data_IF_046002657064
#
_entry.id   IF_046002657064
#
_cell.length_a   1.000
_cell.length_b   1.000
_cell.length_c   1.000
_cell.angle_alpha   90.00
_cell.angle_beta   90.00
_cell.angle_gamma   90.00
#
_symmetry.space_group_name_H-M   'P 1'
#
loop_
_entity.id
_entity.type
_entity.pdbx_description
1 polymer ?
#
# COMPACT_ATOMS: atom_id res chain seq x y z
N UNK A 1 -6.88 -3.76 18.46
CA UNK A 1 -5.35 -3.65 17.99
C UNK A 1 -5.25 -1.85 17.76
N UNK A 2 -4.07 -1.61 18.51
CA UNK A 2 -4.12 -0.12 18.65
C UNK A 2 -4.40 0.70 17.56
N UNK A 3 -5.16 1.67 17.41
CA UNK A 3 -5.36 2.42 15.71
C UNK A 3 -4.02 2.83 15.28
N UNK A 4 -3.16 3.38 15.68
CA UNK A 4 -1.40 4.26 15.62
C UNK A 4 -0.96 2.77 14.79
N UNK A 5 -1.04 2.22 15.74
CA UNK A 5 -0.68 0.83 15.00
C UNK A 5 -1.00 0.05 13.42
N UNK A 6 -1.91 -0.01 13.37
CA UNK A 6 -2.61 -0.22 12.56
C UNK A 6 -2.03 0.75 11.66
N UNK A 7 -2.37 1.95 11.19
CA UNK A 7 -2.23 2.83 10.71
C UNK A 7 -0.44 2.69 10.47
N UNK A 8 0.22 2.56 11.29
CA UNK A 8 1.51 2.37 10.85
C UNK A 8 1.97 1.60 9.73
N UNK A 9 1.17 0.29 9.92
CA UNK A 9 0.90 -0.89 9.66
C UNK A 9 0.66 -0.42 8.30
N UNK A 10 0.04 0.14 7.46
CA UNK A 10 -0.69 1.22 6.49
C UNK A 10 0.37 1.71 5.21
N UNK A 11 1.08 2.34 6.31
CA UNK A 11 1.84 3.60 6.25
C UNK A 11 3.11 2.64 5.13
N UNK A 12 3.88 1.73 5.92
CA UNK A 12 4.88 0.74 5.61
C UNK A 12 4.65 -0.28 4.44
N UNK A 13 3.30 -0.56 4.52
CA UNK A 13 2.82 -1.36 3.43
C UNK A 13 2.82 -0.64 1.86
N UNK A 14 1.36 0.46 2.04
CA UNK A 14 1.35 1.57 1.06
C UNK A 14 2.72 1.56 0.68
N UNK A 15 4.38 2.38 1.20
CA UNK A 15 5.26 2.42 0.75
C UNK A 15 5.78 1.25 0.33
N UNK A 16 5.75 0.34 0.58
CA UNK A 16 6.15 -1.14 0.13
C UNK A 16 5.79 -1.41 -1.32
N UNK A 17 4.59 -1.29 -0.99
CA UNK A 17 3.50 -1.43 -2.58
C UNK A 17 3.87 -0.59 -3.27
N UNK A 18 4.14 0.71 -3.30
CA UNK A 18 4.63 1.76 -4.29
C UNK A 18 5.84 2.09 -4.82
N UNK A 19 6.29 1.65 -3.72
CA UNK A 19 8.21 1.55 -4.70
C UNK A 19 8.94 0.38 -4.51
N UNK A 20 8.99 -0.87 -3.26
CA UNK A 20 9.68 -1.96 -3.23
C UNK A 20 9.56 -2.75 -4.34
N UNK A 21 7.74 -3.07 -4.75
CA UNK A 21 7.28 -4.48 -5.18
C UNK A 21 7.37 -3.69 -6.82
N UNK A 22 7.09 -2.47 -7.42
CA UNK A 22 7.50 -2.23 -8.69
C UNK A 22 8.73 -2.32 -9.21
N UNK A 23 10.04 -1.93 -8.47
CA UNK A 23 11.51 -1.99 -8.57
C UNK A 23 11.70 -3.72 -8.74
N UNK A 24 11.13 -4.25 -7.55
CA UNK A 24 11.66 -6.00 -7.39
C UNK A 24 10.90 -6.25 -9.27
N UNK A 25 9.42 -6.11 -9.12
CA UNK A 25 9.45 -6.34 -10.76
C UNK A 25 9.76 -6.01 -11.82
N UNK A 26 10.61 -4.47 -11.84
CA UNK A 26 11.00 -4.31 -12.99
C UNK A 26 12.30 -5.05 -12.89
N UNK A 27 13.32 -5.16 -12.16
CA UNK A 27 14.23 -5.96 -11.76
C UNK A 27 14.35 -7.47 -12.63
N UNK A 28 13.24 -8.12 -11.95
CA UNK A 28 12.87 -9.08 -12.60
C UNK A 28 12.43 -9.41 -14.08
N UNK A 29 11.61 -9.07 -14.58
CA UNK A 29 11.76 -8.22 -16.45
C UNK A 29 12.82 -8.36 -17.09
N UNK A 30 13.40 -7.67 -16.21
CA UNK A 30 15.00 -7.29 -17.14
C UNK A 30 15.76 -8.54 -17.03
N UNK A 31 16.38 -9.54 -15.53
CA UNK A 31 16.71 -10.76 -15.39
C UNK A 31 15.99 -11.64 -16.47
N UNK A 32 14.77 -11.85 -16.76
CA UNK A 32 14.30 -12.67 -17.41
C UNK A 32 14.19 -12.38 -18.86
N UNK A 33 14.60 -11.24 -19.78
CA UNK A 33 14.80 -10.26 -20.84
C UNK A 33 13.01 -10.08 -21.38
N UNK A 34 12.04 -10.31 -20.60
CA UNK A 34 10.94 -9.81 -20.82
C UNK A 34 10.09 -8.75 -20.07
N UNK A 35 9.49 -8.49 -21.18
CA UNK A 35 8.32 -6.89 -20.79
C UNK A 35 7.16 -7.32 -21.07
N UNK A 36 6.31 -8.25 -19.74
CA UNK A 36 4.81 -8.10 -20.04
C UNK A 36 4.62 -6.88 -20.77
N UNK A 37 3.34 -7.25 -21.26
CA UNK A 37 2.42 -5.92 -21.97
C UNK A 37 1.27 -4.97 -21.45
N UNK A 38 1.64 -5.49 -19.99
CA UNK A 38 0.63 -4.65 -19.46
C UNK A 38 1.43 -4.13 -17.78
N UNK A 39 2.64 -4.18 -17.92
CA UNK A 39 3.88 -4.07 -16.87
C UNK A 39 3.88 -2.59 -16.43
N UNK A 40 3.96 -1.64 -17.26
CA UNK A 40 3.93 -0.22 -17.11
C UNK A 40 2.29 0.53 -16.48
N UNK A 41 1.05 -0.46 -16.80
CA UNK A 41 -0.10 -0.04 -16.29
C UNK A 41 -0.32 -0.82 -14.79
N UNK A 42 0.52 -2.12 -14.57
CA UNK A 42 0.71 -3.06 -13.47
C UNK A 42 1.36 -1.93 -12.35
N UNK A 43 2.04 -1.48 -12.93
CA UNK A 43 3.17 -0.37 -11.93
C UNK A 43 2.67 0.70 -11.23
N UNK A 44 2.09 1.84 -12.44
CA UNK A 44 0.58 2.57 -12.29
C UNK A 44 -0.48 2.71 -10.96
N UNK A 45 -0.49 1.11 -11.61
CA UNK A 45 -1.74 0.85 -10.36
C UNK A 45 -1.51 0.56 -8.91
N UNK A 46 -0.53 -0.29 -9.08
CA UNK A 46 0.37 -0.63 -7.53
C UNK A 46 0.64 1.07 -6.95
N UNK A 47 1.57 1.47 -7.69
CA UNK A 47 1.87 3.22 -7.05
C UNK A 47 0.26 3.81 -6.91
N UNK A 48 -0.70 3.67 -7.03
CA UNK A 48 -1.92 4.61 -7.36
C UNK A 48 -2.61 3.63 -5.82
N UNK A 49 -2.39 2.07 -5.70
CA UNK A 49 -2.97 1.80 -4.54
C UNK A 49 -2.02 2.04 -2.96
N UNK A 50 -0.57 1.97 -3.13
CA UNK A 50 0.18 2.29 -2.28
C UNK A 50 -0.27 3.58 -1.70
N UNK A 51 -0.25 4.83 -2.36
CA UNK A 51 -0.97 5.88 -1.94
C UNK A 51 -2.00 5.74 -1.26
N UNK A 52 -3.01 5.26 -2.36
CA UNK A 52 -4.06 5.11 -1.34
C UNK A 52 -3.98 4.91 -0.29
N UNK A 53 -3.56 3.74 0.28
CA UNK A 53 -3.13 2.90 1.77
C UNK A 53 -2.35 3.84 2.51
N UNK A 54 -1.17 4.92 2.05
CA UNK A 54 -0.44 5.86 2.74
C UNK A 54 -1.36 6.84 3.27
N UNK A 55 -2.57 7.31 2.22
CA UNK A 55 -3.23 8.57 2.28
C UNK A 55 -4.50 7.68 3.86
N UNK A 56 -4.97 6.77 3.39
CA UNK A 56 -5.78 6.30 4.36
C UNK A 56 -4.68 6.25 5.80
N UNK A 57 -4.12 5.05 6.04
CA UNK A 57 -3.06 5.44 7.21
C UNK A 57 -3.27 7.05 7.85
N UNK A 58 -2.84 8.06 7.27
CA UNK A 58 -2.63 9.29 7.74
C UNK A 58 -3.85 10.15 7.93
N UNK A 59 -5.23 9.62 7.60
CA UNK A 59 -6.11 9.70 7.56
C UNK A 59 -6.97 9.54 9.16
N UNK A 60 -6.44 8.06 9.49
CA UNK A 60 -6.90 7.50 10.30
C UNK A 60 -5.66 7.59 11.61
N UNK A 61 -4.30 8.63 11.59
CA UNK A 61 -4.04 9.14 12.50
C UNK A 61 -4.01 10.35 12.96
N UNK A 62 -4.35 10.92 11.68
CA UNK A 62 -4.88 12.24 12.11
C UNK A 62 -6.44 12.79 12.92
N UNK A 63 -6.94 11.16 13.27
CA UNK A 63 -7.85 11.38 14.05
C UNK A 63 -9.42 11.56 13.17
N UNK A 64 -9.41 12.10 12.40
CA UNK A 64 -10.60 12.10 11.21
C UNK A 64 -11.49 11.03 11.29
N UNK A 65 -10.82 9.40 10.99
CA UNK A 65 -11.44 8.39 11.42
C UNK A 65 -10.89 7.71 12.26
N UNK A 66 -12.13 7.10 13.23
CA UNK A 66 -11.94 6.43 14.56
C UNK A 66 -12.52 5.11 13.86
N UNK A 67 -11.84 3.99 13.81
CA UNK A 67 -11.48 2.66 13.45
C UNK A 67 -12.15 1.60 14.43
N UNK A 68 -11.83 2.16 15.91
CA UNK A 68 -12.54 1.26 17.38
C UNK A 68 -13.33 0.84 16.87
N UNK A 69 -14.72 1.82 16.23
CA UNK A 69 -15.90 1.46 16.53
C UNK A 69 -16.23 0.33 15.25
N UNK A 70 -15.28 0.01 14.01
CA UNK A 70 -15.87 -0.88 13.50
C UNK A 70 -15.15 -2.02 14.07
N UNK A 71 -13.33 -1.99 14.54
CA UNK A 71 -13.26 -3.29 15.12
C UNK A 71 -14.06 -3.82 15.70
N UNK A 72 -14.34 -3.35 16.93
CA UNK A 72 -15.36 -3.64 17.93
C UNK A 72 -16.87 -4.26 17.78
N UNK A 73 -17.60 -4.31 16.59
CA UNK A 73 -18.47 -4.86 15.71
C UNK A 73 -18.12 -6.54 15.48
N UNK A 74 -16.58 -6.72 15.65
CA UNK A 74 -16.50 -7.87 15.04
C UNK A 74 -15.58 -8.90 16.10
N UNK A 75 -16.27 -8.44 17.43
CA UNK A 75 -15.99 -9.34 18.90
C UNK A 75 -17.41 -9.53 19.20
#
# INVERSE_FOLDING_TARGET
MNQSLFAIGLLIFGFSLMILMPASMTKAWKDLDFRPPAGGSVIMLMRALGLFIIVSGLVILSGIVDITSVMSVNQ
#
